data_IF_633821570296
#
_entry.id   IF_633821570296
#
_cell.length_a   1.000
_cell.length_b   1.000
_cell.length_c   1.000
_cell.angle_alpha   90.00
_cell.angle_beta   90.00
_cell.angle_gamma   90.00
#
_symmetry.space_group_name_H-M   'P 1'
#
loop_
_entity.id
_entity.type
_entity.pdbx_description
1 polymer ?
#
# COMPACT_ATOMS: atom_id res chain seq x y z
N UNK A 1 -21.67 -13.82 -40.09
CA UNK A 1 -20.85 -14.71 -39.22
C UNK A 1 -19.22 -14.16 -39.14
N UNK A 2 -18.98 -14.34 -37.80
CA UNK A 2 -17.71 -13.96 -37.67
C UNK A 2 -16.41 -14.92 -38.22
N UNK A 3 -15.48 -14.32 -39.01
CA UNK A 3 -14.54 -15.43 -39.33
C UNK A 3 -13.20 -15.45 -38.52
N UNK A 4 -11.98 -16.08 -38.57
CA UNK A 4 -11.12 -16.40 -38.16
C UNK A 4 -10.49 -14.82 -37.88
N UNK A 5 -10.31 -13.84 -38.65
CA UNK A 5 -9.58 -11.93 -38.75
C UNK A 5 -10.61 -11.37 -37.92
N UNK A 6 -11.93 -11.26 -37.49
CA UNK A 6 -12.80 -10.97 -36.81
C UNK A 6 -12.38 -11.82 -35.59
N UNK A 7 -12.14 -13.12 -35.50
CA UNK A 7 -12.24 -13.88 -33.87
C UNK A 7 -11.22 -13.01 -33.36
N UNK A 8 -9.64 -12.90 -34.14
CA UNK A 8 -8.39 -12.61 -33.65
C UNK A 8 -8.70 -11.26 -33.05
N UNK A 9 -9.32 -9.99 -33.80
CA UNK A 9 -9.85 -8.96 -33.21
C UNK A 9 -10.53 -8.93 -32.28
N UNK A 10 -11.65 -9.71 -31.70
CA UNK A 10 -12.65 -9.73 -31.16
C UNK A 10 -11.25 -10.37 -29.85
N UNK A 11 -10.46 -10.88 -29.85
CA UNK A 11 -9.75 -11.52 -28.72
C UNK A 11 -8.72 -11.03 -28.51
N UNK A 12 -8.23 -9.95 -28.87
CA UNK A 12 -6.87 -9.03 -28.88
C UNK A 12 -5.97 -8.96 -27.50
N UNK A 13 -7.29 -8.75 -26.78
CA UNK A 13 -6.21 -8.41 -25.24
C UNK A 13 -6.19 -9.31 -24.33
N UNK A 14 -6.39 -10.63 -24.87
CA UNK A 14 -5.95 -12.26 -24.85
C UNK A 14 -4.91 -12.63 -25.99
N UNK A 15 -4.12 -11.02 -26.83
CA UNK A 15 -3.23 -12.22 -27.42
C UNK A 15 -1.77 -11.40 -26.79
N UNK A 16 -0.55 -12.26 -26.91
CA UNK A 16 0.49 -11.71 -26.38
C UNK A 16 1.96 -12.52 -27.32
N UNK A 17 2.80 -12.47 -26.79
CA UNK A 17 4.20 -12.75 -27.24
C UNK A 17 4.71 -13.93 -26.18
N UNK A 18 3.75 -14.06 -24.78
CA UNK A 18 3.98 -15.52 -24.06
C UNK A 18 4.39 -16.68 -24.54
N UNK A 19 4.36 -17.30 -25.55
CA UNK A 19 3.54 -18.86 -26.00
C UNK A 19 1.95 -18.90 -24.87
N UNK A 20 2.12 -20.48 -25.10
CA UNK A 20 1.26 -20.71 -24.22
C UNK A 20 -0.46 -20.34 -24.52
N UNK A 21 -1.17 -20.15 -23.32
CA UNK A 21 -2.56 -20.04 -23.71
C UNK A 21 -2.72 -18.35 -24.47
N UNK A 22 -1.43 -17.64 -24.29
CA UNK A 22 -1.28 -16.15 -24.60
C UNK A 22 -1.11 -16.15 -26.29
N UNK A 23 -0.74 -16.98 -26.65
CA UNK A 23 -0.76 -17.59 -28.12
C UNK A 23 -1.96 -17.97 -28.96
N UNK A 24 -2.79 -18.93 -27.95
CA UNK A 24 -3.98 -18.75 -28.24
C UNK A 24 -4.58 -18.44 -29.39
N UNK A 25 -4.75 -16.97 -29.35
CA UNK A 25 -5.64 -16.05 -30.37
C UNK A 25 -4.30 -15.06 -31.38
N UNK A 26 -3.72 -16.00 -32.35
CA UNK A 26 -2.44 -15.40 -33.17
C UNK A 26 -3.21 -16.62 -34.29
N UNK A 27 -2.90 -15.89 -35.60
CA UNK A 27 -2.53 -15.85 -36.61
C UNK A 27 -2.22 -17.46 -36.97
N UNK A 28 -1.49 -18.27 -36.17
CA UNK A 28 -0.80 -19.44 -35.97
C UNK A 28 -2.27 -20.24 -35.44
N UNK A 29 -3.61 -19.85 -35.17
CA UNK A 29 -4.33 -20.58 -34.73
C UNK A 29 -5.24 -21.65 -35.87
N UNK A 30 -5.36 -22.51 -35.55
CA UNK A 30 -5.81 -23.91 -36.65
C UNK A 30 -7.43 -23.19 -37.16
N UNK A 31 -7.43 -23.30 -38.11
CA UNK A 31 -8.82 -22.35 -38.72
C UNK A 31 -10.03 -23.91 -38.30
N UNK A 32 -10.02 -24.85 -38.12
CA UNK A 32 -10.93 -25.67 -37.01
C UNK A 32 -11.31 -25.28 -35.84
N UNK A 33 -9.99 -24.85 -35.37
CA UNK A 33 -10.68 -23.99 -33.57
C UNK A 33 -11.48 -23.00 -33.65
N UNK A 34 -10.56 -21.84 -35.23
CA UNK A 34 -11.53 -20.47 -35.45
C UNK A 34 -12.84 -21.00 -35.84
N UNK A 35 -12.80 -21.48 -36.71
CA UNK A 35 -14.40 -22.01 -37.43
C UNK A 35 -15.58 -22.81 -35.93
N UNK A 36 -14.76 -23.21 -35.16
CA UNK A 36 -15.22 -24.11 -33.88
C UNK A 36 -16.06 -22.51 -33.05
N UNK A 37 -15.00 -21.78 -32.55
CA UNK A 37 -15.24 -20.87 -31.94
C UNK A 37 -16.13 -19.47 -32.17
N UNK A 38 -16.13 -19.15 -33.39
CA UNK A 38 -17.05 -18.07 -34.77
C UNK A 38 -18.65 -19.00 -34.24
N UNK A 39 -19.03 -20.30 -33.82
CA UNK A 39 -19.88 -21.15 -34.33
C UNK A 39 -20.20 -21.22 -32.87
N UNK A 40 -19.65 -20.64 -31.51
CA UNK A 40 -19.76 -20.68 -30.19
C UNK A 40 -21.44 -20.87 -29.67
N UNK A 41 -22.15 -20.06 -30.32
CA UNK A 41 -23.48 -19.76 -30.13
C UNK A 41 -24.19 -20.39 -30.45
N UNK A 42 -24.18 -21.15 -31.40
CA UNK A 42 -24.79 -22.27 -32.45
C UNK A 42 -24.94 -23.61 -31.40
N UNK A 43 -23.09 -24.00 -31.07
CA UNK A 43 -22.24 -24.96 -30.53
C UNK A 43 -21.95 -24.73 -29.38
N UNK A 44 -22.20 -24.87 -28.45
CA UNK A 44 -22.05 -24.32 -26.63
C UNK A 44 -20.36 -25.40 -27.11
N UNK A 45 -19.61 -25.15 -25.69
CA UNK A 45 -18.01 -25.10 -25.78
C UNK A 45 -18.39 -25.90 -24.67
N UNK A 46 -18.81 -27.23 -24.37
CA UNK A 46 -18.04 -27.94 -23.40
C UNK A 46 -16.86 -28.30 -22.75
N UNK A 47 -16.41 -28.53 -21.52
CA UNK A 47 -15.15 -28.88 -21.03
C UNK A 47 -13.95 -29.66 -22.09
N UNK A 48 -14.69 -30.92 -22.08
CA UNK A 48 -14.34 -31.99 -23.50
C UNK A 48 -13.74 -31.16 -24.82
N UNK A 49 -14.37 -30.29 -25.22
CA UNK A 49 -14.32 -29.52 -26.80
C UNK A 49 -13.03 -28.32 -26.37
N UNK A 50 -13.25 -27.53 -25.22
CA UNK A 50 -12.22 -26.57 -25.01
C UNK A 50 -11.23 -27.01 -24.94
N UNK A 51 -10.84 -28.31 -23.99
CA UNK A 51 -9.64 -29.48 -24.06
C UNK A 51 -9.42 -29.56 -25.52
N UNK A 52 -10.21 -29.94 -26.36
CA UNK A 52 -9.84 -30.12 -27.90
C UNK A 52 -9.06 -28.94 -28.73
N UNK A 53 -10.22 -28.25 -28.34
CA UNK A 53 -9.51 -27.06 -29.11
C UNK A 53 -8.09 -26.11 -28.42
N UNK A 54 -7.97 -26.10 -27.24
CA UNK A 54 -5.92 -26.01 -27.16
C UNK A 54 -5.50 -26.77 -27.19
N UNK A 55 -5.71 -28.23 -27.16
CA UNK A 55 -4.84 -29.51 -27.51
C UNK A 55 -4.28 -29.25 -29.90
N UNK A 56 -5.76 -29.21 -30.06
CA UNK A 56 -5.28 -28.55 -31.73
C UNK A 56 -4.14 -27.28 -31.80
N UNK A 57 -4.71 -26.48 -30.66
CA UNK A 57 -3.80 -25.22 -30.89
C UNK A 57 -2.45 -25.45 -30.27
N UNK A 58 -1.71 -26.29 -29.97
CA UNK A 58 -0.39 -26.79 -29.42
C UNK A 58 -0.42 -26.58 -27.65
N UNK A 59 -1.80 -25.80 -27.28
CA UNK A 59 -1.93 -26.06 -25.92
C UNK A 59 -1.85 -26.67 -25.13
N UNK A 60 -1.91 -27.04 -23.52
CA UNK A 60 -2.06 -28.25 -22.69
C UNK A 60 -3.82 -27.71 -21.94
N UNK A 61 -4.55 -28.82 -22.33
CA UNK A 61 -5.92 -28.90 -21.70
C UNK A 61 -5.50 -28.05 -20.37
N UNK A 62 -6.87 -28.09 -19.62
CA UNK A 62 -7.02 -28.41 -17.94
C UNK A 62 -7.70 -29.34 -17.83
N UNK A 63 -8.40 -29.20 -16.31
CA UNK A 63 -8.87 -30.26 -15.36
C UNK A 63 -10.76 -29.49 -15.59
N UNK A 64 -11.12 -30.24 -14.89
CA UNK A 64 -12.73 -29.54 -14.86
C UNK A 64 -12.75 -28.65 -13.82
N UNK A 65 -12.17 -29.07 -12.74
CA UNK A 65 -12.13 -28.04 -11.92
C UNK A 65 -11.16 -27.23 -12.08
N UNK A 66 -10.82 -26.76 -12.92
CA UNK A 66 -10.20 -25.02 -13.48
C UNK A 66 -11.10 -24.63 -14.77
N UNK A 67 -11.78 -25.74 -15.35
CA UNK A 67 -12.76 -25.10 -16.37
C UNK A 67 -14.15 -24.80 -15.40
N UNK A 68 -14.96 -25.56 -14.38
CA UNK A 68 -15.71 -24.78 -13.85
C UNK A 68 -15.34 -23.43 -12.25
N UNK A 69 -13.92 -23.88 -12.02
CA UNK A 69 -13.89 -22.75 -11.69
C UNK A 69 -13.77 -21.11 -12.42
N UNK A 70 -13.21 -21.07 -13.42
CA UNK A 70 -13.35 -19.65 -14.24
C UNK A 70 -14.17 -19.41 -14.82
N UNK A 71 -14.95 -20.49 -15.76
CA UNK A 71 -16.20 -20.33 -16.51
C UNK A 71 -16.94 -20.56 -16.18
N UNK A 72 -17.87 -21.38 -15.08
CA UNK A 72 -19.01 -21.31 -14.74
C UNK A 72 -19.43 -21.15 -13.64
N UNK A 73 -18.67 -20.12 -12.62
CA UNK A 73 -18.90 -20.46 -10.91
C UNK A 73 -18.27 -19.05 -10.47
N UNK A 74 -18.80 -18.45 -9.71
CA UNK A 74 -18.60 -17.24 -8.77
C UNK A 74 -18.08 -17.76 -7.78
N UNK A 75 -16.86 -17.60 -7.34
CA UNK A 75 -15.85 -17.87 -6.30
C UNK A 75 -16.03 -16.59 -4.78
N UNK A 76 -16.68 -15.49 -5.24
CA UNK A 76 -16.42 -14.44 -4.24
C UNK A 76 -17.70 -14.40 -3.23
N UNK A 77 -18.59 -15.22 -3.45
CA UNK A 77 -19.82 -14.98 -2.41
C UNK A 77 -19.04 -16.07 -1.18
N UNK A 78 -18.20 -17.36 -1.36
CA UNK A 78 -18.12 -18.01 -0.64
C UNK A 78 -16.88 -17.82 0.06
N UNK A 79 -16.07 -16.60 -0.11
CA UNK A 79 -14.80 -15.64 0.61
C UNK A 79 -13.54 -16.08 0.17
N UNK A 80 -13.88 -16.53 -1.20
CA UNK A 80 -12.27 -16.78 -1.75
C UNK A 80 -11.91 -16.25 -3.15
N UNK A 81 -12.26 -15.01 -3.26
CA UNK A 81 -11.79 -14.54 -3.90
C UNK A 81 -11.35 -13.04 -4.16
N UNK A 82 -10.26 -12.10 -4.31
CA UNK A 82 -9.95 -11.03 -4.12
C UNK A 82 -10.91 -9.34 -4.58
N UNK A 83 -12.05 -10.19 -5.38
CA UNK A 83 -12.20 -9.22 -6.48
C UNK A 83 -14.10 -10.02 -6.85
N UNK A 84 -15.06 -9.08 -7.27
CA UNK A 84 -15.94 -9.83 -7.77
C UNK A 84 -16.64 -10.07 -9.61
N UNK A 85 -16.27 -11.43 -9.91
CA UNK A 85 -15.98 -11.41 -11.48
C UNK A 85 -17.19 -11.45 -11.79
N UNK A 86 -18.38 -11.38 -11.19
CA UNK A 86 -19.54 -10.57 -11.72
C UNK A 86 -19.18 -8.63 -11.78
N UNK A 87 -18.46 -8.16 -11.81
CA UNK A 87 -18.15 -6.49 -12.06
C UNK A 87 -16.77 -6.77 -13.11
N UNK A 88 -16.38 -7.64 -13.55
CA UNK A 88 -15.37 -7.70 -14.77
C UNK A 88 -16.25 -7.59 -16.07
N UNK A 89 -15.74 -6.80 -17.22
CA UNK A 89 -16.53 -7.00 -18.59
C UNK A 89 -17.20 -8.22 -19.32
N UNK A 90 -18.03 -8.11 -20.00
CA UNK A 90 -18.69 -9.10 -20.27
C UNK A 90 -19.66 -10.36 -19.67
N UNK A 91 -19.53 -10.00 -18.37
CA UNK A 91 -20.32 -11.18 -17.44
C UNK A 91 -21.72 -11.35 -17.82
N UNK A 92 -22.52 -12.37 -17.80
CA UNK A 92 -23.93 -12.57 -17.39
C UNK A 92 -24.37 -13.72 -17.00
N UNK A 93 -25.34 -13.43 -16.18
CA UNK A 93 -25.68 -14.11 -15.42
C UNK A 93 -26.06 -15.62 -15.57
N UNK A 94 -26.68 -16.07 -16.85
CA UNK A 94 -26.32 -17.30 -17.53
C UNK A 94 -24.87 -17.71 -17.40
N UNK A 95 -24.47 -17.29 -17.44
CA UNK A 95 -22.87 -17.95 -17.21
C UNK A 95 -22.68 -18.95 -15.95
N UNK A 96 -23.12 -18.46 -15.48
CA UNK A 96 -23.17 -19.33 -13.85
C UNK A 96 -24.06 -20.29 -13.58
N UNK A 97 -25.36 -20.28 -14.79
CA UNK A 97 -26.26 -21.48 -15.01
C UNK A 97 -26.29 -22.71 -16.34
N UNK A 98 -25.00 -22.18 -16.62
CA UNK A 98 -24.71 -22.48 -17.72
C UNK A 98 -23.38 -24.20 -17.53
N UNK A 99 -23.74 -25.45 -18.62
CA UNK A 99 -22.99 -26.36 -17.60
C UNK A 99 -21.45 -26.37 -19.12
N UNK A 100 -21.89 -25.64 -20.00
CA UNK A 100 -20.89 -25.12 -20.94
C UNK A 100 -20.26 -23.33 -21.51
N UNK A 101 -19.61 -23.05 -21.81
CA UNK A 101 -19.23 -21.84 -22.95
C UNK A 101 -20.36 -21.84 -23.71
N UNK A 102 -21.24 -20.88 -23.34
CA UNK A 102 -22.25 -20.59 -24.59
C UNK A 102 -22.51 -19.57 -25.58
N UNK A 103 -21.28 -18.86 -25.28
CA UNK A 103 -20.70 -17.80 -26.77
C UNK A 103 -19.63 -17.02 -26.31
N UNK A 104 -19.15 -15.99 -27.15
CA UNK A 104 -17.55 -16.00 -27.28
C UNK A 104 -17.37 -14.66 -25.74
N UNK A 105 -18.71 -13.89 -25.36
CA UNK A 105 -18.46 -13.44 -24.35
C UNK A 105 -18.26 -14.24 -23.37
N UNK A 106 -18.86 -15.17 -22.68
CA UNK A 106 -18.53 -15.92 -21.83
C UNK A 106 -17.19 -16.89 -22.04
N UNK A 107 -16.15 -16.86 -22.99
CA UNK A 107 -15.20 -16.83 -23.21
C UNK A 107 -14.60 -16.26 -22.57
N UNK A 108 -14.28 -14.83 -23.10
CA UNK A 108 -13.96 -14.04 -22.82
C UNK A 108 -13.77 -13.26 -21.18
N UNK A 109 -15.01 -13.29 -20.47
CA UNK A 109 -15.09 -13.47 -19.08
C UNK A 109 -14.54 -14.44 -18.50
N UNK A 110 -14.43 -15.41 -19.26
CA UNK A 110 -13.28 -16.78 -18.28
C UNK A 110 -12.05 -16.53 -18.79
N UNK A 111 -12.21 -15.53 -19.50
CA UNK A 111 -10.23 -15.39 -19.54
C UNK A 111 -9.90 -14.22 -19.17
N UNK A 112 -10.50 -13.28 -18.82
CA UNK A 112 -10.56 -11.75 -17.88
C UNK A 112 -10.12 -12.16 -16.33
N UNK A 113 -10.81 -13.34 -15.71
CA UNK A 113 -10.26 -13.81 -14.86
C UNK A 113 -9.16 -14.54 -14.95
N UNK A 114 -8.34 -15.48 -15.75
CA UNK A 114 -7.16 -16.12 -15.85
C UNK A 114 -6.60 -15.19 -15.94
N UNK A 115 -6.21 -14.00 -16.73
CA UNK A 115 -5.70 -12.99 -16.84
C UNK A 115 -5.21 -12.43 -15.92
N UNK A 116 -6.40 -11.76 -15.22
CA UNK A 116 -6.48 -10.94 -13.76
C UNK A 116 -5.47 -11.28 -12.77
N UNK A 117 -5.95 -13.24 -12.45
CA UNK A 117 -5.17 -13.47 -11.30
C UNK A 117 -3.87 -14.08 -11.73
N UNK A 118 -3.53 -13.98 -13.20
CA UNK A 118 -2.02 -14.53 -13.29
C UNK A 118 -1.24 -13.29 -13.26
N UNK A 119 -1.90 -12.06 -13.75
CA UNK A 119 -0.97 -11.07 -13.15
C UNK A 119 -1.17 -10.72 -11.48
N UNK A 120 -2.04 -10.98 -10.88
CA UNK A 120 -2.45 -10.76 -9.79
C UNK A 120 -1.42 -11.33 -8.45
N UNK A 121 -1.26 -12.78 -9.07
CA UNK A 121 -0.40 -14.03 -8.69
C UNK A 121 1.10 -13.53 -8.28
N UNK A 122 0.96 -14.22 -10.05
CA UNK A 122 2.21 -15.45 -11.06
C UNK A 122 2.98 -14.29 -11.61
N UNK A 123 2.37 -12.66 -11.81
CA UNK A 123 3.13 -11.89 -12.88
C UNK A 123 3.35 -12.40 -13.99
N UNK A 124 2.46 -13.08 -14.23
CA UNK A 124 2.68 -13.59 -15.90
C UNK A 124 1.46 -15.17 -15.93
N UNK A 125 0.83 -14.62 -17.20
CA UNK A 125 -0.12 -15.36 -17.34
C UNK A 125 0.08 -16.92 -17.95
N UNK A 126 1.26 -17.36 -18.63
CA UNK A 126 1.57 -18.65 -19.20
C UNK A 126 1.54 -19.50 -17.99
N UNK A 127 2.54 -18.70 -16.73
CA UNK A 127 2.74 -19.45 -15.56
C UNK A 127 1.58 -19.87 -14.74
N UNK A 128 0.57 -19.02 -14.57
CA UNK A 128 -0.39 -19.30 -13.94
C UNK A 128 -1.83 -20.07 -14.63
N UNK A 129 -1.29 -20.51 -15.89
CA UNK A 129 -2.51 -21.37 -16.51
C UNK A 129 -1.68 -22.14 -16.38
N UNK A 130 -0.18 -22.77 -16.69
CA UNK A 130 0.33 -23.56 -16.18
C UNK A 130 0.33 -23.79 -14.77
N UNK A 131 0.56 -23.64 -13.63
CA UNK A 131 0.38 -23.72 -12.33
C UNK A 131 -0.98 -24.11 -12.27
N UNK A 132 -1.91 -23.49 -12.73
CA UNK A 132 -3.53 -23.64 -11.95
C UNK A 132 -3.93 -24.52 -12.68
N UNK A 133 -4.20 -24.87 -14.26
CA UNK A 133 -4.88 -26.39 -15.03
C UNK A 133 -4.83 -27.00 -14.74
N UNK A 134 -4.36 -27.46 -13.83
CA UNK A 134 -4.53 -29.03 -13.76
C UNK A 134 -4.80 -29.17 -11.90
N UNK A 135 -5.42 -28.11 -11.47
CA UNK A 135 -5.67 -27.95 -10.14
C UNK A 135 -8.06 -28.53 -9.87
N UNK A 136 -7.82 -29.26 -8.90
CA UNK A 136 -9.36 -29.81 -8.55
C UNK A 136 -10.10 -27.96 -8.07
N UNK A 137 -11.32 -27.88 -8.54
CA UNK A 137 -12.02 -26.69 -8.13
C UNK A 137 -11.77 -26.21 -6.53
N UNK A 138 -12.07 -27.22 -5.10
CA UNK A 138 -11.68 -27.34 -4.03
C UNK A 138 -9.47 -26.65 -4.02
N UNK A 139 -8.81 -26.81 -4.42
CA UNK A 139 -7.50 -26.97 -4.73
C UNK A 139 -7.45 -25.09 -4.92
N UNK A 140 -7.87 -25.39 -6.06
CA UNK A 140 -8.58 -23.62 -6.42
C UNK A 140 -8.83 -22.42 -5.47
N UNK A 141 -10.28 -22.98 -4.86
CA UNK A 141 -10.55 -21.77 -3.75
C UNK A 141 -9.64 -21.68 -2.76
N UNK A 142 -9.05 -22.95 -2.34
CA UNK A 142 -7.80 -23.00 -1.57
C UNK A 142 -6.85 -22.45 -1.36
N UNK A 143 -6.21 -22.26 -2.61
CA UNK A 143 -5.51 -21.46 -3.78
C UNK A 143 -5.30 -19.76 -2.84
N UNK A 144 -6.77 -19.22 -3.39
CA UNK A 144 -7.17 -18.03 -3.70
C UNK A 144 -7.53 -17.24 -1.98
N UNK A 145 -8.57 -18.79 -1.07
CA UNK A 145 -8.65 -18.46 -0.03
C UNK A 145 -7.69 -17.89 0.86
N UNK A 146 -6.59 -18.52 0.45
CA UNK A 146 -5.26 -18.28 1.50
C UNK A 146 -4.80 -16.89 1.08
N UNK A 147 -5.30 -16.18 0.46
CA UNK A 147 -4.51 -14.99 -0.37
C UNK A 147 -5.42 -14.06 -0.02
N UNK A 148 -6.34 -13.80 0.37
CA UNK A 148 -7.77 -12.64 0.44
C UNK A 148 -7.19 -12.34 2.01
N UNK A 149 -7.88 -11.34 2.39
CA UNK A 149 -8.25 -10.86 4.04
C UNK A 149 -9.76 -11.48 4.62
N UNK A 150 -9.50 -12.03 5.65
CA UNK A 150 -10.44 -12.49 6.43
C UNK A 150 -11.34 -11.39 7.46
N UNK A 151 -12.07 -11.03 5.93
CA UNK A 151 -13.30 -10.04 6.65
C UNK A 151 -13.64 -10.30 7.66
N UNK A 152 -14.66 -11.63 8.17
CA UNK A 152 -14.94 -12.39 8.93
C UNK A 152 -14.30 -12.07 10.49
N UNK A 153 -13.14 -11.83 10.54
CA UNK A 153 -12.33 -12.10 11.40
C UNK A 153 -11.98 -10.69 11.93
N UNK A 154 -11.96 -10.25 10.89
CA UNK A 154 -11.84 -8.28 11.39
C UNK A 154 -12.91 -7.65 11.45
N UNK A 155 -14.04 -8.48 11.48
CA UNK A 155 -15.41 -7.76 11.57
C UNK A 155 -16.02 -8.39 13.28
N UNK A 156 -15.52 -8.94 13.76
CA UNK A 156 -15.34 -10.35 14.92
C UNK A 156 -14.79 -9.84 15.95
N UNK A 157 -13.61 -9.87 15.65
CA UNK A 157 -12.57 -9.14 16.75
C UNK A 157 -13.50 -8.20 17.12
N UNK A 158 -12.81 -7.96 19.19
CA UNK A 158 -13.23 -6.85 19.67
C UNK A 158 -12.38 -5.94 19.30
N UNK A 159 -12.66 -4.67 20.27
CA UNK A 159 -11.59 -3.44 20.45
C UNK A 159 -10.53 -3.65 20.50
N UNK A 160 -9.46 -3.02 20.57
CA UNK A 160 -7.95 -2.90 20.87
C UNK A 160 -7.91 -2.28 22.13
N UNK A 161 -6.84 -2.07 22.81
CA UNK A 161 -6.54 -1.62 24.05
C UNK A 161 -6.84 -0.47 23.69
N UNK A 162 -7.34 0.98 24.21
CA UNK A 162 -7.42 2.41 23.80
C UNK A 162 -6.14 2.69 24.14
N UNK A 163 -5.34 3.58 22.66
CA UNK A 163 -4.38 4.61 23.45
C UNK A 163 -4.64 5.50 24.16
N UNK A 164 -3.70 5.83 24.90
CA UNK A 164 -3.85 7.66 25.80
C UNK A 164 -3.72 8.42 24.96
N UNK A 165 -4.64 9.28 25.10
CA UNK A 165 -4.65 10.42 24.06
C UNK A 165 -3.46 11.55 24.28
N UNK A 166 -2.96 12.04 23.10
CA UNK A 166 -2.30 13.26 22.88
C UNK A 166 -3.11 13.65 22.07
N UNK A 167 -3.04 15.25 22.46
CA UNK A 167 -4.25 16.45 21.90
C UNK A 167 -3.28 16.60 20.21
N UNK A 168 -4.04 16.97 19.02
CA UNK A 168 -3.54 17.04 18.25
C UNK A 168 -2.57 17.86 17.79
N UNK A 169 -2.32 19.43 18.31
CA UNK A 169 -1.75 20.27 18.69
C UNK A 169 -0.89 20.09 19.92
N UNK A 170 -0.19 19.20 20.27
CA UNK A 170 0.84 18.68 20.66
C UNK A 170 1.21 17.27 20.08
N UNK A 171 0.93 16.69 19.21
CA UNK A 171 1.61 15.70 18.98
C UNK A 171 3.02 16.13 18.70
N UNK A 172 3.10 17.35 17.79
CA UNK A 172 4.64 17.59 17.25
C UNK A 172 5.61 17.71 18.98
N UNK A 173 5.17 17.88 19.84
CA UNK A 173 6.13 17.70 20.93
C UNK A 173 6.94 16.41 21.16
N UNK A 174 6.27 15.06 20.38
CA UNK A 174 7.18 13.92 20.51
C UNK A 174 7.67 13.97 19.02
N UNK A 175 7.85 14.91 18.30
CA UNK A 175 9.20 14.73 17.14
C UNK A 175 10.98 14.76 17.73
N UNK A 176 11.26 14.37 16.63
CA UNK A 176 13.00 13.57 17.07
C UNK A 176 13.88 15.52 17.44
N UNK A 177 13.13 16.10 16.95
CA UNK A 177 13.24 17.72 16.87
C UNK A 177 13.60 18.28 18.58
N UNK A 178 12.00 18.19 19.30
CA UNK A 178 11.22 18.48 20.03
C UNK A 178 12.45 17.25 21.38
N UNK A 179 12.39 15.94 21.21
CA UNK A 179 13.07 14.95 22.01
C UNK A 179 14.35 15.71 22.17
N UNK A 180 15.10 16.29 21.16
CA UNK A 180 16.69 16.93 21.61
C UNK A 180 16.75 18.09 22.43
N UNK A 181 15.58 18.88 22.28
CA UNK A 181 15.92 20.31 23.09
C UNK A 181 15.08 20.11 24.52
N UNK A 182 13.99 19.07 24.44
CA UNK A 182 13.37 19.13 26.04
C UNK A 182 13.93 18.27 26.57
N UNK A 183 14.76 16.70 26.31
CA UNK A 183 15.33 15.94 26.95
C UNK A 183 16.48 15.51 26.03
N UNK A 184 17.57 16.27 26.14
CA UNK A 184 18.53 15.88 25.53
C UNK A 184 19.45 13.97 25.96
N UNK A 185 20.16 13.94 24.94
CA UNK A 185 20.55 12.19 25.65
C UNK A 185 21.86 12.64 26.40
N UNK A 186 22.45 13.23 25.81
CA UNK A 186 23.70 13.93 26.06
C UNK A 186 23.29 14.48 27.48
N UNK A 187 23.47 13.88 28.81
CA UNK A 187 23.79 13.96 30.25
C UNK A 187 23.94 15.84 30.88
N UNK A 188 25.26 15.91 30.16
CA UNK A 188 26.19 17.15 30.15
C UNK A 188 25.27 18.54 29.28
N UNK A 189 24.88 18.17 29.03
CA UNK A 189 23.50 19.68 28.19
C UNK A 189 23.02 19.87 29.28
N UNK A 190 22.81 21.38 29.40
CA UNK A 190 21.46 21.55 29.99
C UNK A 190 19.75 21.55 29.88
N UNK A 191 19.74 21.33 30.83
CA UNK A 191 17.51 21.55 30.02
C UNK A 191 17.38 22.85 29.59
N UNK A 192 16.60 23.15 28.91
CA UNK A 192 16.17 23.88 28.01
C UNK A 192 15.55 25.18 28.84
N UNK A 193 15.54 25.12 30.10
CA UNK A 193 14.81 25.88 31.02
C UNK A 193 15.88 26.47 31.13
N UNK A 194 17.09 25.55 31.35
CA UNK A 194 18.60 26.55 32.17
C UNK A 194 19.16 27.19 30.86
N UNK A 195 18.90 26.44 30.11
CA UNK A 195 19.99 27.37 28.92
C UNK A 195 19.14 28.71 28.43
N UNK A 196 17.46 28.94 28.17
CA UNK A 196 17.17 30.07 28.20
C UNK A 196 17.21 31.01 29.83
N UNK A 197 17.10 30.62 31.02
CA UNK A 197 17.72 30.93 32.18
C UNK A 197 19.38 31.90 31.86
N UNK A 198 20.19 31.38 31.80
CA UNK A 198 21.47 31.81 31.23
C UNK A 198 21.57 32.68 30.20
N UNK A 199 21.00 32.62 29.16
CA UNK A 199 20.99 33.72 27.98
C UNK A 199 20.31 34.74 27.89
N UNK A 200 19.10 34.80 29.16
CA UNK A 200 18.46 35.91 29.71
C UNK A 200 19.15 36.66 30.86
N UNK A 201 19.75 35.90 31.34
CA UNK A 201 21.03 36.64 32.56
C UNK A 201 22.04 37.30 31.86
N UNK A 202 23.19 36.51 30.46
CA UNK A 202 23.62 37.00 29.29
C UNK A 202 22.96 38.57 29.19
N UNK A 203 22.25 38.41 28.39
CA UNK A 203 21.64 39.44 27.68
C UNK A 203 21.23 40.96 28.87
N UNK A 204 20.37 40.37 29.69
CA UNK A 204 20.06 41.39 31.05
C UNK A 204 21.18 42.03 31.39
N UNK A 205 22.62 41.26 31.83
CA UNK A 205 23.67 41.91 32.57
C UNK A 205 24.02 43.03 31.59
N UNK A 206 24.06 42.26 29.79
CA UNK A 206 24.45 43.61 28.45
C UNK A 206 23.35 44.40 28.61
N UNK A 207 22.74 45.00 29.39
CA UNK A 207 21.64 45.81 29.51
C UNK A 207 20.07 45.96 28.84
N UNK A 208 20.32 44.40 28.05
CA UNK A 208 18.40 44.42 27.64
C UNK A 208 17.83 43.96 28.66
N UNK A 209 16.76 45.21 28.88
CA UNK A 209 15.64 44.35 30.10
C UNK A 209 14.60 44.09 29.83
N UNK A 210 13.92 44.10 28.42
CA UNK A 210 12.93 43.41 27.95
C UNK A 210 13.30 42.59 26.84
N UNK A 211 12.88 41.37 26.61
CA UNK A 211 13.24 40.88 25.53
C UNK A 211 12.21 40.00 25.58
N UNK A 212 12.18 39.21 24.04
CA UNK A 212 11.40 38.28 23.59
C UNK A 212 12.15 36.75 23.84
N UNK A 213 11.30 35.28 23.46
CA UNK A 213 11.85 34.28 23.99
C UNK A 213 12.88 34.65 22.41
N UNK A 214 12.10 35.16 21.45
CA UNK A 214 13.47 34.75 19.80
C UNK A 214 14.37 35.67 20.29
N UNK A 215 14.39 36.66 21.29
CA UNK A 215 16.01 37.23 21.08
C UNK A 215 16.58 36.33 21.97
N UNK A 216 15.62 35.13 22.65
CA UNK A 216 16.81 34.49 23.70
C UNK A 216 17.43 33.44 22.67
N UNK A 217 16.80 33.23 21.75
CA UNK A 217 17.15 31.82 20.75
C UNK A 217 18.34 32.35 19.56
N UNK A 218 17.84 33.48 19.58
CA UNK A 218 18.44 34.26 18.03
C UNK A 218 19.63 34.27 18.34
N UNK A 219 20.98 34.34 17.14
CA UNK A 219 22.25 34.85 17.60
C UNK A 219 23.13 33.57 18.33
N UNK A 220 22.34 32.37 18.42
CA UNK A 220 23.40 31.16 19.22
C UNK A 220 24.26 30.95 18.32
N UNK A 221 25.32 31.59 17.54
CA UNK A 221 26.63 31.65 16.94
C UNK A 221 28.01 31.14 17.42
N UNK A 222 27.48 30.97 19.08
CA UNK A 222 29.19 31.02 19.60
C UNK A 222 29.28 29.08 19.30
N UNK A 223 30.80 28.88 19.10
CA UNK A 223 31.08 27.57 19.09
C UNK A 223 31.01 26.96 19.89
N UNK A 224 30.04 27.32 21.48
CA UNK A 224 30.29 25.85 22.41
C UNK A 224 28.32 26.08 22.95
N UNK A 225 27.51 26.66 21.89
CA UNK A 225 26.46 26.78 21.85
C UNK A 225 25.84 24.87 21.58
N UNK A 226 24.94 24.78 22.78
CA UNK A 226 24.59 23.29 22.87
C UNK A 226 23.31 23.09 21.71
N UNK A 227 22.44 23.87 22.01
CA UNK A 227 21.18 23.87 21.07
C UNK A 227 21.21 24.69 19.58
N UNK A 228 20.77 23.95 18.55
CA UNK A 228 20.42 24.74 17.47
C UNK A 228 19.50 25.47 17.28
N UNK A 229 19.28 26.57 16.94
CA UNK A 229 18.48 27.95 16.94
C UNK A 229 17.06 27.42 15.83
N UNK A 230 17.07 26.31 15.04
CA UNK A 230 16.35 25.54 14.69
C UNK A 230 15.07 25.37 15.55
N UNK A 231 15.76 23.64 15.79
CA UNK A 231 15.33 23.48 17.39
C UNK A 231 14.61 24.08 18.75
N UNK A 232 15.46 24.99 18.82
CA UNK A 232 15.03 26.03 19.74
C UNK A 232 13.15 26.86 19.11
N UNK A 233 13.74 27.01 17.85
CA UNK A 233 12.70 28.03 17.41
C UNK A 233 11.56 26.38 17.29
N UNK A 234 11.75 25.50 16.68
CA UNK A 234 10.38 24.40 16.72
C UNK A 234 9.81 24.15 17.78
N UNK A 235 10.74 24.07 19.27
CA UNK A 235 10.11 23.78 20.25
C UNK A 235 9.75 24.55 20.93
N UNK A 236 9.93 25.97 21.24
CA UNK A 236 9.49 27.06 21.70
C UNK A 236 8.37 28.24 20.44
N UNK A 237 7.79 27.44 19.93
CA UNK A 237 6.71 27.94 18.99
C UNK A 237 5.83 28.65 19.25
N UNK A 238 5.20 28.22 20.35
CA UNK A 238 4.22 29.12 20.96
C UNK A 238 4.27 29.95 22.21
N UNK A 239 5.56 29.83 22.42
CA UNK A 239 6.22 31.16 23.32
C UNK A 239 7.56 32.23 22.47
N UNK A 240 7.50 32.13 21.30
CA UNK A 240 8.84 32.58 20.66
C UNK A 240 8.31 34.50 20.72
N UNK A 241 6.95 34.80 20.39
CA UNK A 241 6.96 36.39 20.43
C UNK A 241 6.60 36.95 21.70
N UNK A 242 6.33 36.01 22.98
CA UNK A 242 6.20 36.40 24.16
C UNK A 242 7.47 36.65 24.85
N UNK A 243 7.04 37.91 25.69
CA UNK A 243 8.20 39.12 26.32
C UNK A 243 8.66 38.81 27.67
N UNK A 244 9.94 38.32 27.96
CA UNK A 244 10.00 38.06 29.11
C UNK A 244 10.79 39.18 29.81
N UNK A 245 10.94 39.90 31.22
CA UNK A 245 11.16 40.61 31.78
C UNK A 245 12.22 39.96 33.21
N UNK A 246 11.89 38.72 33.44
CA UNK A 246 12.36 38.00 34.75
C UNK A 246 12.65 36.72 34.31
N UNK A 247 13.50 36.22 35.22
CA UNK A 247 13.82 34.64 35.20
C UNK A 247 12.14 34.08 35.82
N UNK A 248 11.45 34.40 36.49
CA UNK A 248 10.07 34.18 36.99
C UNK A 248 8.76 33.77 35.95
N UNK A 249 9.64 35.71 34.75
CA UNK A 249 8.55 34.80 33.69
C UNK A 249 9.03 33.96 32.44
N UNK A 250 9.96 33.70 32.65
CA UNK A 250 10.61 32.10 31.64
C UNK A 250 9.99 30.59 32.19
N UNK A 251 10.07 31.00 33.52
CA UNK A 251 9.35 29.75 34.33
C UNK A 251 7.74 29.57 33.87
N UNK A 252 7.40 30.90 34.39
CA UNK A 252 5.99 31.17 33.78
C UNK A 252 5.43 30.49 32.05
N UNK A 253 6.25 30.96 31.07
CA UNK A 253 6.16 31.11 29.34
C UNK A 253 6.94 29.74 29.04
N UNK A 254 7.91 29.00 29.69
CA UNK A 254 8.42 28.21 29.44
C UNK A 254 7.98 26.88 30.08
N UNK A 255 7.58 26.85 31.35
CA UNK A 255 7.65 25.54 32.46
C UNK A 255 6.10 24.63 31.77
N UNK A 256 5.16 25.44 31.50
CA UNK A 256 3.81 25.19 30.68
C UNK A 256 4.39 23.67 29.60
N UNK A 257 5.21 24.03 28.81
CA UNK A 257 5.66 23.39 26.99
C UNK A 257 6.44 22.93 27.90
N UNK A 258 6.73 22.79 28.50
CA UNK A 258 7.87 21.46 29.20
C UNK A 258 6.99 20.11 29.57
N UNK A 259 6.09 20.68 30.62
CA UNK A 259 4.81 20.31 31.12
C UNK A 259 4.20 19.05 30.18
N UNK A 260 4.05 19.89 28.97
CA UNK A 260 3.13 19.59 27.68
C UNK A 260 4.04 18.17 27.23
N UNK A 261 5.52 18.31 27.08
CA UNK A 261 6.63 17.72 26.42
C UNK A 261 6.15 16.71 27.15
N UNK A 262 6.47 16.23 28.50
CA UNK A 262 6.59 15.40 29.12
C UNK A 262 5.12 14.51 29.30
N UNK A 263 4.42 15.34 29.50
CA UNK A 263 3.05 14.23 29.16
C UNK A 263 2.80 13.50 27.88
N UNK A 264 2.82 14.29 26.86
CA UNK A 264 2.86 14.15 25.24
C UNK A 264 3.87 12.93 25.34
N UNK A 265 5.46 12.60 25.67
CA UNK A 265 6.50 11.99 26.06
C UNK A 265 5.36 10.54 26.11
N UNK A 266 5.28 10.67 27.28
CA UNK A 266 5.21 9.78 28.52
C UNK A 266 4.06 8.97 27.79
N UNK A 267 2.66 9.50 27.02
CA UNK A 267 1.57 9.01 26.79
C UNK A 267 2.18 8.35 25.11
N UNK A 268 2.56 8.91 24.90
CA UNK A 268 3.37 8.26 23.43
C UNK A 268 4.20 7.13 23.26
N UNK A 269 5.18 7.12 24.39
CA UNK A 269 5.91 5.56 25.07
C UNK A 269 4.84 4.57 25.64
N UNK A 270 3.90 4.94 26.63
CA UNK A 270 2.73 4.12 26.26
C UNK A 270 1.85 3.18 25.43
N UNK A 271 2.08 4.35 24.51
CA UNK A 271 1.22 3.99 23.60
C UNK A 271 2.03 3.11 22.34
N UNK A 272 3.52 3.39 22.05
CA UNK A 272 4.13 2.71 21.67
C UNK A 272 4.57 1.06 21.88
N UNK A 273 4.23 0.86 23.52
CA UNK A 273 3.89 -0.64 24.02
C UNK A 273 2.79 -1.14 23.65
N UNK A 274 1.38 -0.17 23.68
CA UNK A 274 0.24 -0.80 23.26
C UNK A 274 0.72 -1.05 21.92
N UNK A 275 0.73 -0.74 21.15
CA UNK A 275 1.28 -0.61 19.20
C UNK A 275 1.80 -1.90 19.19
N UNK A 276 3.37 -2.22 20.02
CA UNK A 276 4.03 -3.67 19.76
C UNK A 276 2.93 -4.29 21.04
N UNK A 277 2.39 -4.59 21.18
CA UNK A 277 1.19 -5.44 21.99
C UNK A 277 0.89 -6.26 20.85
N UNK A 278 -0.05 -4.89 19.36
CA UNK A 278 -0.94 -5.43 18.52
C UNK A 278 -0.23 -6.16 17.12
N UNK A 279 1.32 -6.14 17.29
CA UNK A 279 2.05 -6.81 15.73
C UNK A 279 1.56 -7.72 15.20
N UNK A 280 0.31 -8.72 16.22
CA UNK A 280 -0.26 -9.96 15.30
C UNK A 280 -1.24 -9.83 14.60
N UNK A 281 -1.92 -8.41 15.10
CA UNK A 281 -3.36 -8.00 14.54
C UNK A 281 -2.85 -6.63 13.85
N UNK A 282 -1.82 -6.15 13.39
CA UNK A 282 -1.80 -4.68 12.88
C UNK A 282 -2.71 -4.89 11.13
N UNK A 283 -3.27 -3.59 11.11
CA UNK A 283 -3.58 -4.06 9.22
C UNK A 283 -3.20 -2.84 8.73
N UNK A 284 -3.09 -1.31 9.30
CA UNK A 284 -2.74 -0.51 8.41
C UNK A 284 -1.44 0.24 8.86
N UNK A 285 -0.24 0.55 8.42
CA UNK A 285 0.69 1.13 8.38
C UNK A 285 0.59 2.35 7.96
N UNK A 286 0.73 3.51 8.71
CA UNK A 286 0.24 5.02 7.92
C UNK A 286 1.82 6.03 7.74
N UNK A 287 2.61 5.78 6.48
CA UNK A 287 3.52 7.18 6.30
C UNK A 287 3.49 8.15 6.53
N UNK A 288 4.00 8.94 7.15
CA UNK A 288 3.73 10.61 6.81
C UNK A 288 5.17 11.24 7.41
N UNK A 289 5.52 12.31 6.95
CA UNK A 289 6.48 13.05 7.39
C UNK A 289 5.90 13.99 8.68
N UNK A 290 7.16 14.21 9.39
CA UNK A 290 6.83 14.96 10.64
C UNK A 290 7.85 15.98 10.64
N UNK A 291 8.17 17.20 9.92
CA UNK A 291 9.23 18.17 10.12
C UNK A 291 8.30 19.15 11.07
N UNK A 292 7.51 18.99 10.46
CA UNK A 292 7.29 20.88 11.10
C UNK A 292 5.08 20.44 12.10
N UNK A 293 4.88 21.69 12.66
CA UNK A 293 3.30 21.20 13.76
C UNK A 293 2.18 20.77 12.37
N UNK A 294 2.03 21.52 11.32
CA UNK A 294 1.48 21.47 10.73
C UNK A 294 1.02 19.93 10.05
N UNK A 295 2.33 19.71 9.98
CA UNK A 295 2.41 17.57 9.52
C UNK A 295 1.73 16.84 10.36
N UNK A 296 2.10 17.21 11.62
CA UNK A 296 1.58 15.98 12.92
C UNK A 296 -0.61 16.71 13.05
N UNK A 297 -0.63 17.76 12.49
CA UNK A 297 -1.85 18.01 12.65
C UNK A 297 -2.62 17.68 11.38
N UNK A 298 -2.10 17.87 10.35
CA UNK A 298 -2.74 16.98 9.03
C UNK A 298 -2.79 15.60 9.26
N UNK A 299 -1.70 14.79 9.29
CA UNK A 299 -1.93 13.63 9.78
C UNK A 299 -2.82 12.94 10.66
N UNK A 300 -2.86 13.46 11.90
CA UNK A 300 -4.13 13.41 13.06
C UNK A 300 -5.65 13.41 12.32
N UNK A 301 -5.54 14.75 11.62
CA UNK A 301 -6.94 14.77 11.11
C UNK A 301 -7.18 13.76 9.97
N UNK A 302 -5.96 13.43 9.53
CA UNK A 302 -6.37 12.48 7.82
C UNK A 302 -6.49 11.10 8.44
N UNK A 303 -5.94 10.90 9.85
CA UNK A 303 -6.08 9.65 10.58
C UNK A 303 -7.55 9.34 11.07
N UNK A 304 -8.44 10.51 11.63
CA UNK A 304 -9.59 10.45 11.90
C UNK A 304 -10.54 10.38 11.01
N UNK A 305 -10.34 11.43 9.28
CA UNK A 305 -11.02 11.63 8.64
C UNK A 305 -11.30 9.99 7.64
N UNK A 306 -10.04 9.11 7.49
CA UNK A 306 -10.37 7.98 7.36
C UNK A 306 -10.77 7.03 7.43
N UNK A 307 -10.13 6.96 9.23
CA UNK A 307 -10.23 5.07 10.02
C UNK A 307 -11.79 5.65 10.89
N UNK A 308 -12.44 6.99 10.93
CA UNK A 308 -13.57 7.24 11.11
C UNK A 308 -14.76 7.00 9.97
N UNK A 309 -14.42 6.70 9.02
CA UNK A 309 -15.38 6.30 7.74
C UNK A 309 -16.31 5.72 7.93
N UNK A 310 -17.60 5.44 8.12
CA UNK A 310 -18.61 4.16 8.22
C UNK A 310 -18.52 3.68 7.50
N UNK A 311 -17.78 3.17 6.22
CA UNK A 311 -17.71 2.72 5.60
C UNK A 311 -16.65 1.52 6.03
N UNK A 312 -15.65 1.33 6.51
CA UNK A 312 -14.71 0.85 7.43
C UNK A 312 -14.76 0.52 8.96
N UNK A 313 -15.90 1.35 9.61
CA UNK A 313 -15.61 0.69 11.04
C UNK A 313 -16.12 -0.29 11.41
N UNK A 314 -16.87 -0.83 10.38
CA UNK A 314 -17.51 -2.18 11.06
C UNK A 314 -16.07 -3.72 10.82
N UNK A 315 -14.79 -3.23 10.47
CA UNK A 315 -13.65 -3.07 10.35
C UNK A 315 -12.82 -3.77 11.42
N UNK A 316 -12.99 -2.74 12.04
CA UNK A 316 -12.47 -2.26 13.85
C UNK A 316 -10.64 -2.30 13.44
N UNK A 317 -10.33 -1.64 12.26
CA UNK A 317 -9.37 -1.86 12.01
C UNK A 317 -8.05 -1.36 12.76
N UNK A 318 -6.76 -1.73 12.85
CA UNK A 318 -6.15 -1.14 14.13
C UNK A 318 -4.70 -0.91 13.17
N UNK A 319 -4.47 0.77 13.00
CA UNK A 319 -3.69 0.91 12.32
C UNK A 319 -2.44 1.38 13.53
N UNK A 320 -1.23 1.70 12.44
CA UNK A 320 -0.42 2.94 13.07
C UNK A 320 -0.41 4.13 12.53
N UNK A 321 -0.05 4.83 14.00
CA UNK A 321 0.06 6.05 13.63
C UNK A 321 1.28 6.60 13.86
N UNK A 322 2.84 6.94 13.54
CA UNK A 322 3.64 7.41 13.75
C UNK A 322 3.54 8.61 14.77
N UNK A 323 2.76 9.50 14.91
CA UNK A 323 2.43 11.02 15.56
C UNK A 323 2.42 10.63 16.89
N UNK A 324 2.02 8.79 17.07
CA UNK A 324 1.17 8.87 19.13
C UNK A 324 1.94 8.13 19.23
N UNK A 325 3.24 7.75 18.64
CA UNK A 325 4.09 6.84 19.04
C UNK A 325 5.68 7.49 19.10
N UNK A 326 6.44 6.99 20.38
CA UNK A 326 7.50 7.63 20.51
C UNK A 326 8.81 6.58 21.07
N UNK A 327 9.88 6.58 20.80
CA UNK A 327 10.94 5.30 21.62
C UNK A 327 12.01 6.16 22.14
N UNK A 328 12.73 5.58 23.48
CA UNK A 328 13.98 5.92 24.10
C UNK A 328 15.19 6.48 23.15
N UNK A 329 15.50 6.05 22.15
CA UNK A 329 16.19 6.40 21.14
C UNK A 329 16.23 6.22 19.86
N UNK A 330 16.86 6.60 18.98
CA UNK A 330 16.44 6.83 17.44
C UNK A 330 16.83 5.66 16.75
N UNK A 331 17.48 4.53 17.29
CA UNK A 331 17.63 2.99 16.25
C UNK A 331 16.27 2.35 16.75
N UNK A 332 15.82 2.52 18.02
CA UNK A 332 14.65 1.49 18.50
C UNK A 332 13.13 2.21 18.02
N UNK A 333 13.61 3.83 17.53
CA UNK A 333 12.47 3.89 16.70
C UNK A 333 11.95 3.44 15.53
N UNK A 334 13.61 3.49 14.25
CA UNK A 334 13.60 2.88 13.12
C UNK A 334 13.03 1.38 13.03
N UNK A 335 13.69 0.27 14.01
CA UNK A 335 13.62 -0.85 13.92
C UNK A 335 11.46 -1.25 14.80
N UNK A 336 11.23 -0.71 15.29
CA UNK A 336 9.55 -0.12 15.56
C UNK A 336 9.16 0.21 14.08
N UNK A 337 9.24 1.20 13.50
CA UNK A 337 8.69 1.45 12.12
C UNK A 337 8.86 0.42 11.30
N UNK A 338 9.88 -0.39 11.11
CA UNK A 338 10.11 -1.57 10.21
C UNK A 338 9.61 -2.68 10.58
N UNK A 339 9.22 -2.77 12.10
CA UNK A 339 8.04 -3.99 12.34
C UNK A 339 6.90 -3.90 11.91
N UNK A 340 6.61 -2.23 12.12
CA UNK A 340 5.18 -2.38 12.42
C UNK A 340 4.66 -2.20 10.24
N UNK A 341 5.97 -1.49 9.82
CA UNK A 341 5.61 -1.95 8.55
C UNK A 341 5.61 -3.51 8.07
N UNK A 342 6.48 -4.17 8.37
CA UNK A 342 6.57 -6.17 8.22
C UNK A 342 5.34 -6.73 8.60
N UNK A 343 5.00 -6.13 9.89
CA UNK A 343 3.38 -6.99 10.89
C UNK A 343 1.95 -6.04 9.78
N UNK A 344 2.01 -4.79 9.32
CA UNK A 344 0.61 -4.31 8.89
C UNK A 344 0.01 -5.32 7.69
N UNK A 345 -0.61 -5.49 7.26
CA UNK A 345 -1.62 -6.18 5.70
C UNK A 345 -1.39 -4.74 4.50
N UNK A 346 -1.57 -3.68 5.19
CA UNK A 346 -1.28 -2.93 3.88
C UNK A 346 -0.53 -1.21 4.52
N UNK A 347 0.00 -0.46 3.35
CA UNK A 347 0.06 0.98 3.83
C UNK A 347 -0.66 2.04 2.90
N UNK A 348 -0.46 3.03 4.11
CA UNK A 348 -0.96 4.56 3.46
C UNK A 348 0.47 5.23 3.44
N UNK A 349 0.71 5.81 2.45
CA UNK A 349 2.14 6.79 2.68
C UNK A 349 0.87 8.14 2.06
N UNK A 350 1.66 8.91 3.10
CA UNK A 350 0.92 10.56 2.86
C UNK A 350 2.11 11.13 3.05
N UNK A 351 1.96 11.54 1.56
CA UNK A 351 2.35 12.51 0.83
C UNK A 351 2.71 14.07 1.23
N UNK A 352 3.92 14.56 1.82
CA UNK A 352 3.88 16.05 2.56
C UNK A 352 4.21 16.88 1.27
N UNK A 353 4.48 18.12 1.64
CA UNK A 353 5.14 19.30 0.64
C UNK A 353 6.47 18.77 0.65
N UNK A 354 7.32 17.88 0.94
CA UNK A 354 8.82 17.61 0.83
C UNK A 354 8.92 15.96 1.23
N UNK A 355 9.30 15.05 0.80
CA UNK A 355 9.68 13.72 1.62
C UNK A 355 10.92 13.64 1.61
N UNK A 356 10.19 12.50 2.48
CA UNK A 356 11.55 11.91 3.75
C UNK A 356 12.42 10.58 3.24
N UNK A 357 13.49 10.57 2.83
CA UNK A 357 14.18 9.05 2.96
C UNK A 357 13.51 8.07 3.64
N UNK A 358 13.25 8.17 4.80
CA UNK A 358 12.33 7.05 6.01
C UNK A 358 10.95 6.55 5.09
N UNK A 359 10.34 7.54 5.12
CA UNK A 359 9.00 7.41 4.58
C UNK A 359 8.92 6.84 2.74
N UNK A 360 10.05 7.23 2.18
CA UNK A 360 9.98 6.21 0.93
C UNK A 360 10.48 4.84 1.09
N UNK A 361 11.69 5.01 2.10
CA UNK A 361 12.05 3.19 2.75
C UNK A 361 10.69 2.30 2.95
N UNK A 362 10.02 2.67 3.68
CA UNK A 362 8.79 2.38 4.22
C UNK A 362 7.79 1.96 3.20
N UNK A 363 7.56 2.85 2.05
CA UNK A 363 6.84 2.56 1.08
C UNK A 363 7.68 1.27 0.22
N UNK A 364 8.94 1.26 0.23
CA UNK A 364 9.39 0.04 -0.34
C UNK A 364 9.81 -0.84 0.14
N UNK A 365 10.02 -0.57 1.29
CA UNK A 365 9.65 -2.22 2.22
C UNK A 365 7.77 -2.61 1.85
N UNK A 366 7.19 -2.02 2.17
CA UNK A 366 5.69 -2.35 1.85
C UNK A 366 5.53 -3.26 0.22
N UNK A 367 5.52 -2.03 -0.41
CA UNK A 367 5.95 -2.79 -1.94
C UNK A 367 6.76 -4.18 -2.40
N UNK A 368 7.62 -4.05 -1.75
CA UNK A 368 8.96 -5.54 -1.65
C UNK A 368 8.49 -6.69 -1.13
N UNK A 369 7.41 -6.23 -0.21
CA UNK A 369 6.70 -7.64 0.59
C UNK A 369 5.62 -7.79 0.13
N UNK A 370 4.94 -7.27 -0.87
CA UNK A 370 3.76 -7.60 -1.63
C UNK A 370 2.69 -7.25 -1.24
N UNK A 371 2.64 -6.28 -0.86
CA UNK A 371 1.68 -5.32 0.37
C UNK A 371 1.11 -4.32 -0.38
N UNK A 372 -0.57 -3.87 -0.43
CA UNK A 372 -0.94 -2.72 -1.28
C UNK A 372 -0.69 -1.45 -0.80
N UNK A 373 -0.05 -0.76 -1.42
CA UNK A 373 0.59 0.94 -0.93
C UNK A 373 -0.78 1.64 -1.79
N UNK A 374 -1.17 2.22 -1.00
CA UNK A 374 -2.13 3.84 -1.15
C UNK A 374 -1.13 4.71 -1.11
N UNK A 375 -0.66 5.68 -2.26
CA UNK A 375 0.07 6.89 -2.41
C UNK A 375 -1.20 7.61 -2.35
N UNK A 376 -1.36 8.47 -0.85
CA UNK A 376 -2.22 9.68 -0.76
C UNK A 376 -1.56 10.83 -1.03
N UNK A 377 -1.88 11.81 -2.08
CA UNK A 377 -0.56 13.40 -2.41
C UNK A 377 -1.76 14.03 -3.05
N UNK A 378 -1.28 15.23 -3.12
CA UNK A 378 -1.99 16.86 -3.69
C UNK A 378 -2.11 15.59 -5.17
N UNK A 379 -2.99 16.87 -5.84
CA UNK A 379 -3.49 16.36 -7.71
C UNK A 379 -2.56 16.99 -8.27
N UNK A 380 -1.87 17.72 -8.13
CA UNK A 380 -0.45 18.22 -9.01
C UNK A 380 0.46 16.73 -8.97
N UNK A 381 0.98 16.69 -7.52
CA UNK A 381 1.60 15.34 -7.79
C UNK A 381 1.28 13.95 -7.92
N UNK A 382 -0.02 14.13 -8.35
CA UNK A 382 -0.67 12.78 -8.53
C UNK A 382 -0.53 12.91 -10.29
N UNK A 383 -0.71 13.85 -10.68
CA UNK A 383 -0.52 14.08 -12.41
C UNK A 383 0.65 14.07 -12.44
N UNK A 384 1.68 14.68 -11.83
CA UNK A 384 3.01 14.60 -12.34
C UNK A 384 3.17 12.72 -11.99
N UNK A 385 2.61 11.72 -11.06
CA UNK A 385 3.27 10.91 -10.85
C UNK A 385 2.58 9.94 -12.26
N UNK A 386 1.59 10.23 -12.74
CA UNK A 386 0.94 9.59 -13.84
C UNK A 386 1.03 9.93 -14.88
N UNK A 387 2.16 10.97 -15.65
CA UNK A 387 2.69 11.33 -16.44
C UNK A 387 3.86 10.85 -16.50
N UNK A 388 5.13 10.68 -15.18
CA UNK A 388 6.26 10.72 -15.38
C UNK A 388 6.45 9.06 -14.41
N UNK A 389 5.24 8.30 -14.30
CA UNK A 389 5.43 7.19 -13.68
C UNK A 389 7.36 6.12 -13.55
N UNK A 390 7.92 6.93 -12.85
CA UNK A 390 9.16 6.49 -13.15
C UNK A 390 9.28 4.58 -12.87
N UNK A 391 9.67 3.56 -13.08
CA UNK A 391 9.38 2.15 -13.14
C UNK A 391 9.38 1.96 -11.74
N UNK A 392 10.11 2.51 -10.91
CA UNK A 392 10.85 2.32 -9.85
C UNK A 392 9.29 2.43 -8.46
N UNK A 393 7.90 3.53 -9.01
CA UNK A 393 6.88 3.52 -8.27
C UNK A 393 6.34 1.92 -8.32
N UNK A 394 7.13 1.09 -9.04
CA UNK A 394 6.41 -0.54 -8.93
C UNK A 394 7.72 -1.31 -9.11
N UNK A 395 7.68 -1.59 -7.21
CA UNK A 395 8.81 -2.68 -6.95
C UNK A 395 8.54 -4.03 -7.18
N UNK A 396 9.05 -5.34 -6.50
CA UNK A 396 8.59 -6.29 -6.77
C UNK A 396 8.92 -6.76 -5.43
N UNK A 397 7.33 -8.09 -5.34
CA UNK A 397 7.34 -9.11 -4.39
C UNK A 397 8.58 -9.69 -4.00
N UNK A 398 9.59 -9.45 -3.20
CA UNK A 398 11.05 -10.43 -3.44
C UNK A 398 10.63 -12.10 -2.93
N UNK A 399 9.82 -12.41 -2.66
CA UNK A 399 9.03 -13.94 -2.47
C UNK A 399 8.80 -14.47 -3.92
N UNK A 400 8.15 -13.54 -4.29
CA UNK A 400 7.49 -14.41 -5.69
C UNK A 400 7.98 -13.84 -7.20
N UNK A 401 8.49 -12.61 -6.79
CA UNK A 401 9.33 -11.97 -7.65
C UNK A 401 7.71 -11.32 -8.95
N UNK A 402 6.42 -10.99 -8.44
CA UNK A 402 5.22 -10.25 -8.67
C UNK A 402 5.16 -9.27 -8.32
N UNK A 403 5.71 -8.05 -9.27
CA UNK A 403 5.38 -6.83 -9.33
C UNK A 403 4.39 -6.09 -8.81
N UNK A 404 4.44 -5.31 -7.62
CA UNK A 404 3.52 -4.65 -7.01
C UNK A 404 3.70 -2.83 -7.52
N UNK A 405 2.53 -2.40 -7.59
CA UNK A 405 2.33 -0.87 -7.82
C UNK A 405 1.88 0.14 -6.76
N UNK A 406 1.79 0.72 -6.36
CA UNK A 406 1.22 1.81 -5.83
C UNK A 406 0.26 2.34 -6.45
N UNK A 407 -1.19 2.65 -5.62
CA UNK A 407 -2.53 3.08 -5.43
C UNK A 407 -2.33 4.93 -5.57
N UNK A 408 -2.38 5.32 -6.54
CA UNK A 408 -2.45 6.53 -6.00
C UNK A 408 -3.82 7.13 -6.28
N UNK A 409 -3.46 8.24 -5.24
CA UNK A 409 -5.30 9.02 -5.27
C UNK A 409 -4.78 10.50 -4.05
N UNK A 410 -5.87 11.43 -4.26
CA UNK A 410 -5.53 12.96 -3.84
C UNK A 410 -7.04 13.32 -3.38
N UNK A 411 -7.84 12.43 -3.05
CA UNK A 411 -9.29 12.70 -1.71
C UNK A 411 -9.49 11.25 -0.60
N UNK A 412 -9.36 11.96 0.63
CA UNK A 412 -9.30 11.47 1.70
C UNK A 412 -10.50 10.34 1.48
N UNK A 413 -11.49 10.77 0.71
CA UNK A 413 -13.55 9.52 0.95
C UNK A 413 -12.25 8.40 -0.11
N UNK A 414 -11.76 8.53 -0.84
CA UNK A 414 -11.54 8.04 -1.80
C UNK A 414 -9.96 6.46 -1.50
N UNK A 415 -9.84 7.22 -0.08
CA UNK A 415 -8.44 6.25 0.92
C UNK A 415 -9.57 5.44 1.68
N UNK A 416 -10.80 5.93 2.06
CA UNK A 416 -11.59 5.21 2.56
C UNK A 416 -12.00 3.92 1.89
N UNK A 417 -12.44 4.31 1.00
CA UNK A 417 -13.49 3.55 -0.16
C UNK A 417 -11.88 2.42 -0.81
N UNK A 418 -10.78 2.69 -0.94
CA UNK A 418 -10.15 1.62 -1.04
C UNK A 418 -9.34 0.66 0.00
N UNK A 419 -9.32 1.21 1.27
CA UNK A 419 -8.86 0.70 2.31
C UNK A 419 -10.18 -0.63 2.25
N UNK A 420 -11.58 -0.18 2.32
CA UNK A 420 -12.48 -1.08 2.67
C UNK A 420 -12.67 -2.13 1.45
N UNK A 421 -12.25 -1.82 -0.21
CA UNK A 421 -12.12 -3.01 -0.82
C UNK A 421 -11.12 -4.00 -0.78
N UNK A 422 -10.00 -3.21 -0.11
CA UNK A 422 -8.62 -4.44 0.32
C UNK A 422 -9.54 -4.93 1.45
N UNK A 423 -9.91 -4.63 2.47
CA UNK A 423 -9.96 -5.57 3.38
C UNK A 423 -11.81 -6.14 3.37
N UNK A 424 -12.18 -5.90 2.59
CA UNK A 424 -13.73 -6.88 1.50
C UNK A 424 -13.59 -7.65 0.72
N UNK A 425 -12.10 -7.44 0.10
CA UNK A 425 -11.66 -8.34 -0.83
C UNK A 425 -12.56 -7.77 -2.14
N UNK A 426 -13.03 -6.48 -2.64
CA UNK A 426 -14.36 -6.37 -3.50
C UNK A 426 -13.24 -5.27 -4.61
N UNK A 427 -12.25 -5.43 -4.53
CA UNK A 427 -11.30 -4.79 -5.56
C UNK A 427 -11.76 -4.76 -7.28
N UNK A 428 -11.08 -3.48 -7.55
CA UNK A 428 -12.10 -3.38 -9.13
C UNK A 428 -11.20 -3.41 -9.94
N UNK A 429 -10.50 -4.66 -10.92
CA UNK A 429 -9.65 -4.36 -11.83
C UNK A 429 -9.63 -3.68 -13.40
N UNK A 430 -9.32 -3.27 -14.19
CA UNK A 430 -8.97 -2.85 -16.04
C UNK A 430 -7.89 -3.69 -16.06
N UNK A 431 -7.82 -4.74 -16.72
CA UNK A 431 -6.84 -5.36 -17.87
C UNK A 431 -6.50 -4.50 -18.79
N UNK A 432 -5.21 -4.24 -19.85
CA UNK A 432 -5.14 -3.26 -20.66
C UNK A 432 -4.09 -4.18 -21.15
N UNK A 433 -3.56 -3.76 -22.47
CA UNK A 433 -2.36 -4.13 -23.05
C UNK A 433 -2.04 -3.17 -24.10
N UNK A 434 -0.76 -2.27 -23.28
CA UNK A 434 0.56 -1.33 -23.93
C UNK A 434 0.83 -1.75 -25.34
N UNK A 435 1.11 -3.09 -25.90
CA UNK A 435 1.82 -3.72 -27.11
C UNK A 435 1.29 -4.79 -26.64
N UNK A 436 1.81 -5.68 -27.92
CA UNK A 436 1.80 -7.42 -27.51
C UNK A 436 2.16 -8.04 -26.66
N UNK A 437 1.53 -8.73 -25.66
CA UNK A 437 2.68 -9.06 -24.36
C UNK A 437 2.62 -8.36 -23.29
N UNK A 438 2.54 -7.43 -23.49
CA UNK A 438 2.79 -6.09 -22.15
C UNK A 438 1.08 -5.65 -21.72
N UNK A 439 1.20 -6.77 -21.14
CA UNK A 439 -0.24 -6.62 -20.37
C UNK A 439 0.08 -5.83 -18.54
N UNK A 440 -1.35 -4.44 -18.34
CA UNK A 440 -1.06 -4.05 -16.94
C UNK A 440 -2.97 -4.24 -16.48
N UNK A 441 -2.73 -4.76 -15.08
CA UNK A 441 -3.67 -4.73 -14.43
C UNK A 441 -3.73 -3.08 -13.67
N UNK A 442 -4.77 -2.67 -13.92
CA UNK A 442 -5.18 -1.58 -13.47
C UNK A 442 -6.26 -1.10 -12.69
N UNK A 443 -6.55 -0.52 -10.91
CA UNK A 443 -7.23 -0.74 -10.22
C UNK A 443 -8.11 0.27 -10.75
N UNK A 444 -9.79 0.06 -10.71
CA UNK A 444 -10.42 1.32 -11.62
C UNK A 444 -10.59 2.24 -11.26
N UNK A 445 -10.74 2.43 -9.93
CA UNK A 445 -11.10 3.71 -9.66
C UNK A 445 -9.89 4.80 -9.92
N UNK A 446 -8.77 3.92 -9.52
CA UNK A 446 -7.92 5.20 -9.78
C UNK A 446 -7.49 5.23 -11.17
N UNK A 447 -7.18 3.92 -11.91
CA UNK A 447 -6.24 3.72 -12.80
C UNK A 447 -5.17 4.04 -12.79
N UNK A 448 -4.60 3.29 -11.14
CA UNK A 448 -2.57 2.97 -11.42
C UNK A 448 -3.16 1.25 -11.40
N UNK A 449 -1.94 1.08 -11.93
CA UNK A 449 -1.00 0.15 -12.54
C UNK A 449 -0.62 -0.29 -11.11
N UNK A 450 -1.19 -1.90 -10.61
CA UNK A 450 -1.16 -2.61 -9.72
C UNK A 450 0.03 -3.44 -9.83
N UNK A 451 -0.02 -4.32 -11.05
CA UNK A 451 0.61 -5.40 -11.80
C UNK A 451 0.87 -5.14 -12.72
N UNK A 452 2.50 -5.72 -13.39
CA UNK A 452 2.84 -5.81 -15.01
C UNK A 452 2.80 -7.13 -15.62
N UNK A 453 3.12 -7.16 -16.80
CA UNK A 453 3.68 -8.39 -17.18
C UNK A 453 4.56 -7.67 -18.73
N UNK A 454 5.52 -8.07 -18.61
CA UNK A 454 6.92 -7.63 -19.60
C UNK A 454 6.61 -8.48 -21.06
N UNK A 455 7.16 -7.57 -22.19
CA UNK A 455 6.59 -8.41 -23.75
C UNK A 455 8.24 -8.42 -23.75
N UNK A 456 8.77 -8.20 -23.57
CA UNK A 456 10.21 -8.16 -23.79
C UNK A 456 10.58 -9.90 -23.41
N UNK A 457 11.24 -10.70 -24.47
CA UNK A 457 10.97 -12.13 -24.00
C UNK A 457 12.33 -12.61 -23.09
N UNK A 458 13.71 -12.13 -23.39
CA UNK A 458 14.46 -12.45 -22.98
C UNK A 458 14.83 -11.98 -21.33
N UNK A 459 14.03 -10.83 -21.15
CA UNK A 459 13.85 -9.83 -19.38
C UNK A 459 12.41 -10.88 -18.65
N UNK A 460 11.45 -11.57 -19.49
CA UNK A 460 10.27 -11.99 -18.91
C UNK A 460 11.16 -13.51 -18.53
N UNK A 461 11.97 -14.60 -19.15
CA UNK A 461 12.19 -15.43 -19.11
C UNK A 461 13.48 -15.74 -18.29
N UNK A 462 14.40 -14.97 -18.04
CA UNK A 462 15.56 -14.58 -17.13
C UNK A 462 15.02 -14.47 -16.00
N UNK A 463 13.93 -13.36 -15.69
CA UNK A 463 13.33 -13.12 -14.63
C UNK A 463 12.63 -14.97 -13.70
N UNK A 464 11.83 -15.19 -14.72
CA UNK A 464 11.09 -15.90 -14.17
C UNK A 464 12.03 -17.46 -13.92
N UNK A 465 12.55 -17.35 -14.59
CA UNK A 465 13.80 -18.28 -14.21
C UNK A 465 14.69 -18.25 -12.94
N UNK A 466 15.12 -17.16 -12.57
CA UNK A 466 15.45 -16.82 -11.44
C UNK A 466 14.81 -16.37 -10.09
N UNK A 467 13.62 -16.82 -10.03
CA UNK A 467 12.22 -16.79 -9.43
C UNK A 467 11.53 -18.55 -8.99
N UNK A 468 11.74 -19.03 -10.32
CA UNK A 468 11.59 -20.44 -10.02
C UNK A 468 12.30 -21.29 -9.65
N UNK A 469 13.99 -20.99 -9.43
CA UNK A 469 15.02 -21.90 -8.68
C UNK A 469 14.76 -21.72 -7.39
N UNK A 470 15.59 -22.74 -6.68
CA UNK A 470 15.81 -22.43 -5.50
C UNK A 470 16.99 -21.62 -5.25
N UNK A 471 16.45 -20.61 -4.05
CA UNK A 471 18.11 -19.85 -3.78
C UNK A 471 18.96 -20.65 -3.29
N UNK A 472 20.07 -19.42 -4.35
CA UNK A 472 21.07 -20.73 -4.12
C UNK A 472 22.01 -20.56 -2.27
N UNK A 473 21.68 -19.59 -1.48
CA UNK A 473 21.76 -19.67 -0.16
C UNK A 473 21.42 -21.12 0.51
N UNK A 474 19.90 -21.81 -0.23
CA UNK A 474 20.18 -23.06 0.57
C UNK A 474 20.17 -24.11 0.14
N UNK A 475 21.98 -24.11 -0.38
CA UNK A 475 22.65 -25.37 -0.30
C UNK A 475 23.85 -25.37 0.76
N UNK A 476 23.20 -25.86 1.70
CA UNK A 476 23.68 -26.42 2.84
C UNK A 476 23.92 -27.92 2.83
#
# INVERSE_FOLDING_TARGET
MLDKAGLLKEFELFSGNGGGIEAWFSETMPDVVANHLCNCEVRNIPFEILNQLLILSHEAGMSYGFFNFYFLSNPHPVGAYWYDPKKLPEFDEKFLEASAIINLSHLKWGLHRLYTDGLLYFGNIRECYRSLRGLSKAQLEDFFRARIHDTNDLTSRSDYLPLNHIAKDERYLIAEVACKTYAPADRSMPSLLEYIQRRYEQLSEAGQKRLTVKNLISDSRSQEDKYDEYQLSFSLDEAIDKEVSSAADLEKTIGPLVAKFERARENALKNTSLYLSMISDLDVYVATSMRNRDDFRTMAEFCEDVFGDPKISALRLRYFDPTMSAADNHEDKGLIECLMVKCSKMLIYNAGKSDSYGKDAEAAMALSLGKPVIFFCDTETKQKLFKDIHPLARLINFHNGVAVGSIVMDDRREVAEMVRRIFYNDMEFQLTKKKDGYFLLQEKLTGSTVRVQSNNSLLRETFWNYYHREPPFRRG
#
